data_IF_423333260875
#
_entry.id   IF_423333260875
#
_cell.length_a   1.000
_cell.length_b   1.000
_cell.length_c   1.000
_cell.angle_alpha   90.00
_cell.angle_beta   90.00
_cell.angle_gamma   90.00
#
_symmetry.space_group_name_H-M   'P 1'
#
loop_
_entity.id
_entity.type
_entity.pdbx_description
1 polymer ?
#
# COMPACT_ATOMS: atom_id res chain seq x y z
N UNK A 1 -17.80 -49.26 88.71
CA UNK A 1 -17.96 -47.75 88.81
C UNK A 1 -18.02 -46.98 87.35
N UNK A 2 -18.97 -46.44 86.90
CA UNK A 2 -19.16 -45.47 86.17
C UNK A 2 -18.11 -44.50 85.25
N UNK A 3 -18.15 -44.66 84.02
CA UNK A 3 -17.81 -43.77 83.40
C UNK A 3 -18.79 -42.86 83.09
N UNK A 4 -18.48 -41.27 82.92
CA UNK A 4 -19.70 -40.14 82.83
C UNK A 4 -20.05 -40.14 81.74
N UNK A 5 -21.63 -39.97 81.74
CA UNK A 5 -22.15 -39.85 79.80
C UNK A 5 -21.92 -38.61 79.56
N UNK A 6 -21.92 -38.77 78.44
CA UNK A 6 -22.06 -37.97 76.85
C UNK A 6 -22.66 -36.80 77.42
N UNK A 7 -22.42 -36.06 76.91
CA UNK A 7 -23.59 -34.55 76.47
C UNK A 7 -24.29 -34.50 75.82
N UNK A 8 -25.24 -33.84 75.53
CA UNK A 8 -26.79 -34.64 75.05
C UNK A 8 -26.72 -34.12 73.17
N UNK A 9 -27.02 -34.71 72.11
CA UNK A 9 -27.15 -34.62 71.02
C UNK A 9 -26.12 -33.90 69.96
N UNK A 10 -25.06 -35.05 69.56
CA UNK A 10 -24.84 -34.84 68.29
C UNK A 10 -25.96 -34.96 67.51
N UNK A 11 -26.83 -34.39 66.79
CA UNK A 11 -27.77 -34.51 66.17
C UNK A 11 -26.93 -34.20 65.06
N UNK A 12 -26.81 -35.42 64.35
CA UNK A 12 -26.27 -35.78 62.93
C UNK A 12 -27.64 -35.07 61.53
N UNK A 13 -27.25 -33.87 61.10
CA UNK A 13 -28.15 -32.89 60.07
C UNK A 13 -27.59 -33.63 58.95
N UNK A 14 -28.36 -33.97 58.10
CA UNK A 14 -27.55 -34.27 56.46
C UNK A 14 -27.48 -32.44 55.80
N UNK A 15 -26.04 -32.67 55.22
CA UNK A 15 -26.00 -31.54 54.67
C UNK A 15 -26.71 -31.46 53.16
N UNK A 16 -27.58 -30.56 53.04
CA UNK A 16 -27.99 -30.03 51.67
C UNK A 16 -27.56 -28.25 51.70
N UNK A 17 -27.06 -28.56 50.99
CA UNK A 17 -26.62 -27.14 50.28
C UNK A 17 -25.63 -26.05 51.15
N UNK A 18 -25.22 -25.29 50.77
CA UNK A 18 -24.15 -23.82 51.04
C UNK A 18 -24.19 -23.82 52.68
N UNK A 19 -22.89 -23.52 53.25
CA UNK A 19 -22.49 -22.62 54.23
C UNK A 19 -21.28 -23.03 54.37
N UNK A 20 -20.10 -22.21 53.69
CA UNK A 20 -18.70 -22.44 54.18
C UNK A 20 -18.63 -21.32 55.54
N UNK A 21 -18.05 -22.27 56.73
CA UNK A 21 -18.34 -21.35 57.96
C UNK A 21 -16.80 -20.65 57.62
N UNK A 22 -16.61 -19.65 57.78
CA UNK A 22 -15.92 -18.32 58.40
C UNK A 22 -15.97 -17.40 58.71
N UNK A 23 -15.45 -17.13 60.64
CA UNK A 23 -16.08 -16.55 61.15
C UNK A 23 -16.40 -15.50 61.56
N UNK A 24 -18.17 -15.40 62.12
CA UNK A 24 -18.22 -14.03 62.58
C UNK A 24 -19.40 -13.05 62.10
N UNK A 25 -19.64 -12.98 60.88
CA UNK A 25 -20.72 -12.82 60.21
C UNK A 25 -21.45 -13.38 59.16
N UNK A 26 -22.90 -13.90 59.63
CA UNK A 26 -23.91 -14.83 59.04
C UNK A 26 -24.35 -14.33 58.05
N UNK A 27 -24.01 -13.56 56.77
CA UNK A 27 -24.64 -12.92 56.17
C UNK A 27 -25.05 -14.17 54.94
N UNK A 28 -25.80 -14.72 54.45
CA UNK A 28 -25.97 -15.48 53.15
C UNK A 28 -26.02 -14.94 51.77
N UNK A 29 -24.91 -15.66 51.17
CA UNK A 29 -24.54 -15.25 50.18
C UNK A 29 -25.76 -15.27 49.16
N UNK A 30 -25.74 -14.36 48.34
CA UNK A 30 -26.44 -14.57 46.72
C UNK A 30 -26.18 -15.60 46.13
N UNK A 31 -26.78 -16.23 45.09
CA UNK A 31 -26.09 -16.85 44.11
C UNK A 31 -25.34 -16.33 43.12
N UNK A 32 -24.88 -14.77 42.91
CA UNK A 32 -24.34 -14.27 42.40
C UNK A 32 -23.11 -13.90 43.32
N UNK A 33 -22.75 -14.07 44.99
CA UNK A 33 -22.00 -13.90 44.95
C UNK A 33 -21.03 -15.16 45.57
N UNK A 34 -22.16 -16.43 45.41
CA UNK A 34 -21.59 -17.88 45.53
C UNK A 34 -20.87 -18.21 44.08
N UNK A 35 -21.17 -17.41 42.64
CA UNK A 35 -20.61 -17.75 41.81
C UNK A 35 -19.05 -17.13 41.29
N UNK A 36 -19.68 -15.40 41.75
CA UNK A 36 -18.32 -14.99 41.34
C UNK A 36 -17.29 -15.17 42.34
N UNK A 37 -17.30 -15.95 43.45
CA UNK A 37 -16.01 -16.47 44.80
C UNK A 37 -15.18 -17.19 43.90
N UNK A 38 -16.50 -18.58 43.12
CA UNK A 38 -15.99 -19.79 42.42
C UNK A 38 -15.35 -19.57 41.31
N UNK A 39 -15.47 -18.22 40.43
CA UNK A 39 -15.06 -17.70 39.34
C UNK A 39 -13.72 -17.52 39.67
N UNK A 40 -13.75 -16.98 40.40
CA UNK A 40 -12.48 -15.58 41.64
C UNK A 40 -11.26 -16.70 41.57
N UNK A 41 -12.16 -18.01 41.81
CA UNK A 41 -10.90 -19.18 41.90
C UNK A 41 -10.18 -19.97 40.81
N UNK A 42 -11.14 -20.22 39.56
CA UNK A 42 -10.45 -20.36 38.38
C UNK A 42 -10.00 -19.43 37.35
N UNK A 43 -9.29 -19.74 36.34
CA UNK A 43 -8.29 -18.83 35.65
C UNK A 43 -9.78 -18.52 34.23
N UNK A 44 -9.90 -17.46 33.78
CA UNK A 44 -10.10 -17.54 32.63
C UNK A 44 -10.15 -17.99 31.69
N UNK A 45 -11.20 -18.24 30.75
CA UNK A 45 -10.97 -19.15 29.17
C UNK A 45 -11.35 -18.04 28.57
N UNK A 46 -9.55 -17.56 27.44
CA UNK A 46 -9.92 -16.79 26.38
C UNK A 46 -10.64 -16.83 25.38
N UNK A 47 -11.83 -16.56 24.97
CA UNK A 47 -12.46 -16.64 23.56
C UNK A 47 -13.11 -15.63 22.88
N UNK A 48 -12.40 -15.72 21.85
CA UNK A 48 -12.44 -14.47 20.72
C UNK A 48 -13.65 -14.70 19.90
N UNK A 49 -14.09 -13.49 18.82
CA UNK A 49 -14.82 -14.08 17.97
C UNK A 49 -14.95 -12.32 17.57
N UNK A 50 -15.22 -12.99 16.15
CA UNK A 50 -15.09 -11.54 14.90
C UNK A 50 -16.17 -11.75 13.71
N UNK A 51 -16.51 -10.39 13.34
CA UNK A 51 -18.10 -10.60 12.25
C UNK A 51 -17.11 -11.02 11.08
N UNK A 52 -15.94 -10.68 10.55
CA UNK A 52 -15.52 -11.22 9.54
C UNK A 52 -13.72 -12.12 9.49
N UNK A 53 -13.61 -13.17 8.96
CA UNK A 53 -12.28 -12.96 9.19
C UNK A 53 -11.53 -13.17 7.91
N UNK A 54 -12.32 -12.85 7.06
CA UNK A 54 -11.47 -12.47 4.92
C UNK A 54 -12.06 -11.33 4.89
N UNK A 55 -11.68 -10.48 4.03
CA UNK A 55 -12.39 -9.28 2.52
C UNK A 55 -10.69 -9.36 2.65
N UNK A 56 -10.91 -7.86 1.61
CA UNK A 56 -9.86 -7.35 0.93
C UNK A 56 -9.43 -5.89 1.63
N UNK A 57 -8.26 -5.56 1.68
CA UNK A 57 -7.85 -4.43 2.17
C UNK A 57 -8.54 -3.37 1.79
N UNK A 58 -8.61 -2.15 2.95
CA UNK A 58 -8.79 -1.93 4.19
C UNK A 58 -9.94 -3.09 4.68
N UNK A 59 -9.49 -3.98 5.46
CA UNK A 59 -10.47 -4.44 6.02
C UNK A 59 -10.89 -4.18 7.72
N UNK A 60 -12.04 -3.65 7.93
CA UNK A 60 -13.13 -3.37 9.09
C UNK A 60 -12.94 -4.21 9.57
N UNK A 61 -12.87 -4.56 10.85
CA UNK A 61 -13.04 -5.99 11.68
C UNK A 61 -13.53 -5.82 13.22
N UNK A 62 -14.48 -6.20 13.26
CA UNK A 62 -15.46 -5.59 15.16
C UNK A 62 -14.85 -6.95 15.53
N UNK A 63 -13.97 -6.97 16.53
CA UNK A 63 -13.80 -8.21 17.56
C UNK A 63 -14.48 -8.33 18.92
N UNK A 64 -14.97 -9.24 19.63
CA UNK A 64 -15.85 -9.75 20.55
C UNK A 64 -14.90 -10.63 21.79
N UNK A 65 -15.37 -10.26 23.09
CA UNK A 65 -14.78 -11.08 23.62
C UNK A 65 -15.86 -11.61 24.40
N UNK A 66 -15.40 -13.19 24.56
CA UNK A 66 -16.38 -13.97 24.85
C UNK A 66 -15.74 -14.68 26.36
N UNK A 67 -14.53 -13.93 26.25
CA UNK A 67 -13.90 -14.87 27.55
C UNK A 67 -14.56 -15.23 28.86
N UNK A 68 -14.27 -16.21 29.28
CA UNK A 68 -15.42 -16.72 30.93
C UNK A 68 -14.69 -16.34 31.86
N UNK A 69 -15.69 -16.03 33.17
CA UNK A 69 -15.07 -15.91 34.56
C UNK A 69 -14.41 -14.63 34.76
N UNK A 70 -15.53 -13.36 33.78
CA UNK A 70 -15.43 -12.17 34.74
C UNK A 70 -14.16 -11.18 34.13
N UNK A 71 -13.64 -10.95 33.21
CA UNK A 71 -12.15 -10.10 33.01
C UNK A 71 -12.65 -8.49 33.54
N UNK A 72 -11.67 -7.97 33.77
CA UNK A 72 -11.75 -6.34 34.35
C UNK A 72 -11.01 -5.69 33.40
N UNK A 73 -10.28 -6.30 32.84
CA UNK A 73 -9.03 -5.40 31.59
C UNK A 73 -8.76 -6.45 30.55
N UNK A 74 -8.68 -5.66 29.41
CA UNK A 74 -8.37 -6.22 28.00
C UNK A 74 -7.03 -5.42 27.59
N UNK A 75 -6.34 -6.20 26.46
CA UNK A 75 -5.04 -5.85 25.86
C UNK A 75 -5.24 -6.54 25.10
N UNK A 76 -5.96 -6.16 23.79
CA UNK A 76 -5.72 -6.64 22.20
C UNK A 76 -4.59 -6.60 21.39
N UNK A 77 -3.95 -7.56 20.70
CA UNK A 77 -3.16 -7.78 19.96
C UNK A 77 -3.49 -8.14 18.55
N UNK A 78 -3.86 -7.43 17.62
CA UNK A 78 -4.32 -7.48 16.13
C UNK A 78 -2.88 -8.29 15.30
N UNK A 79 -2.03 -8.48 15.39
CA UNK A 79 -0.73 -9.34 14.73
C UNK A 79 -0.28 -7.94 13.46
N UNK A 80 -0.76 -6.55 13.62
CA UNK A 80 -0.09 -5.71 12.91
C UNK A 80 0.40 -4.67 13.29
N UNK A 81 0.49 -4.53 14.54
CA UNK A 81 1.33 -3.49 15.49
C UNK A 81 0.28 -3.08 16.12
N UNK A 82 -1.31 -3.09 15.60
CA UNK A 82 -2.26 -2.54 15.88
C UNK A 82 -2.65 -3.19 17.65
N UNK A 83 -2.75 -2.50 18.69
CA UNK A 83 -3.78 -2.43 19.71
C UNK A 83 -4.93 -2.27 20.52
N UNK A 84 -5.53 -2.74 21.20
CA UNK A 84 -6.50 -2.00 21.95
C UNK A 84 -6.87 -2.26 23.61
N UNK A 85 -7.20 -1.60 24.26
CA UNK A 85 -7.54 -1.47 25.92
C UNK A 85 -9.46 -2.00 26.19
N UNK A 86 -10.31 -1.75 24.55
CA UNK A 86 -11.74 -2.23 24.56
C UNK A 86 -12.30 -3.83 24.44
N UNK A 87 -12.74 -3.54 25.86
CA UNK A 87 -13.75 -5.32 25.66
C UNK A 87 -13.58 -6.37 24.24
N UNK A 88 -14.57 -4.90 23.52
CA UNK A 88 -14.87 -5.16 21.87
C UNK A 88 -14.64 -3.84 21.18
N UNK A 89 -13.25 -4.11 20.92
CA UNK A 89 -12.65 -3.00 19.49
C UNK A 89 -13.37 -3.27 18.15
N UNK A 90 -13.16 -2.10 17.50
CA UNK A 90 -13.43 -2.44 15.46
C UNK A 90 -11.71 -1.90 15.73
N UNK A 91 -11.19 -3.12 15.14
CA UNK A 91 -9.73 -2.05 13.97
C UNK A 91 -10.01 -2.24 12.79
N UNK A 92 -9.50 -1.67 11.76
CA UNK A 92 -8.84 -1.60 10.45
C UNK A 92 -7.36 -2.30 10.23
N UNK A 93 -7.67 -3.30 9.27
CA UNK A 93 -6.55 -4.20 8.60
C UNK A 93 -6.13 -3.31 7.18
N UNK A 94 -5.10 -2.28 6.73
CA UNK A 94 -4.54 -1.70 5.71
C UNK A 94 -3.90 -2.57 4.48
N UNK A 95 -3.15 -3.17 5.01
CA UNK A 95 -2.55 -4.75 4.62
C UNK A 95 -2.86 -5.88 4.22
N UNK A 96 -2.54 -6.59 2.97
CA UNK A 96 -2.75 -7.74 2.27
C UNK A 96 -1.63 -8.72 3.46
N UNK A 97 -1.99 -9.61 4.28
CA UNK A 97 -1.97 -10.68 4.73
C UNK A 97 -2.59 -11.43 5.85
N UNK A 98 -2.11 -12.62 6.57
CA UNK A 98 -2.37 -13.61 7.56
C UNK A 98 -1.98 -12.74 8.92
N UNK A 99 -3.35 -12.32 9.68
CA UNK A 99 -2.99 -11.77 10.87
C UNK A 99 -3.07 -12.82 12.42
N UNK A 100 -2.34 -12.85 13.08
CA UNK A 100 -2.67 -13.84 14.30
C UNK A 100 -3.22 -12.92 15.15
N UNK A 101 -4.43 -13.17 15.82
CA UNK A 101 -4.85 -12.15 16.71
C UNK A 101 -4.54 -12.66 18.49
N UNK A 102 -4.13 -11.41 19.40
CA UNK A 102 -4.31 -12.66 20.44
C UNK A 102 -5.10 -11.06 21.48
N UNK A 103 -5.60 -11.63 22.61
CA UNK A 103 -5.95 -11.12 23.62
C UNK A 103 -5.86 -11.27 24.80
N UNK A 104 -5.05 -10.52 26.15
CA UNK A 104 -4.70 -10.96 27.10
C UNK A 104 -5.73 -9.85 27.99
N UNK A 105 -6.13 -10.89 29.08
CA UNK A 105 -7.46 -10.52 29.89
C UNK A 105 -6.63 -10.16 31.04
N UNK A 106 -6.99 -9.61 32.02
CA UNK A 106 -6.42 -8.97 33.66
C UNK A 106 -7.61 -9.77 34.18
N UNK A 107 -7.20 -10.18 35.30
CA UNK A 107 -8.65 -10.38 36.41
C UNK A 107 -7.86 -10.41 37.57
N UNK A 108 -8.56 -10.54 38.47
CA UNK A 108 -8.11 -10.72 40.10
C UNK A 108 -8.68 -11.80 40.72
N UNK A 109 -7.78 -12.60 41.25
CA UNK A 109 -7.24 -13.74 42.05
C UNK A 109 -7.87 -13.69 43.66
N UNK A 110 -8.30 -14.74 44.05
CA UNK A 110 -8.91 -14.82 45.54
C UNK A 110 -7.78 -14.04 46.39
N UNK A 111 -6.81 -13.74 46.04
CA UNK A 111 -5.75 -13.16 46.67
C UNK A 111 -5.61 -11.40 46.34
N UNK A 112 -6.41 -11.38 44.90
CA UNK A 112 -6.56 -9.43 44.86
C UNK A 112 -5.41 -9.23 43.96
N UNK A 113 -4.74 -10.35 43.65
CA UNK A 113 -3.74 -10.29 42.63
C UNK A 113 -3.68 -10.12 41.44
N UNK A 114 -3.23 -9.54 40.33
CA UNK A 114 -3.38 -9.41 38.92
C UNK A 114 -3.44 -10.84 38.32
N UNK A 115 -4.38 -11.16 37.88
CA UNK A 115 -3.48 -12.67 36.84
C UNK A 115 -3.95 -12.67 35.58
N UNK A 116 -3.39 -12.67 34.84
CA UNK A 116 -2.98 -12.26 33.40
C UNK A 116 -3.59 -13.49 32.18
N UNK A 117 -4.10 -13.77 31.21
CA UNK A 117 -4.45 -14.99 30.43
C UNK A 117 -4.38 -14.31 29.15
N UNK A 118 -3.60 -15.26 28.42
CA UNK A 118 -3.36 -14.83 26.74
C UNK A 118 -3.93 -16.06 26.20
N UNK A 119 -5.28 -15.61 25.07
CA UNK A 119 -5.80 -16.08 24.32
C UNK A 119 -5.36 -15.80 22.84
N UNK A 120 -4.97 -16.84 22.00
CA UNK A 120 -4.31 -16.59 20.35
C UNK A 120 -4.84 -17.14 19.22
N UNK A 121 -5.68 -16.68 18.12
CA UNK A 121 -5.74 -16.96 17.68
C UNK A 121 -4.97 -17.07 15.97
N UNK A 122 -4.05 -17.92 15.80
CA UNK A 122 -3.43 -18.24 14.41
C UNK A 122 -3.81 -17.95 13.50
N UNK A 123 -3.84 -17.13 12.72
CA UNK A 123 -4.15 -16.18 11.08
C UNK A 123 -5.49 -16.73 11.52
N UNK A 124 -6.03 -16.08 12.48
CA UNK A 124 -7.32 -15.76 12.13
C UNK A 124 -8.36 -14.72 11.40
N UNK A 125 -7.66 -13.65 10.97
CA UNK A 125 -7.48 -12.37 9.87
C UNK A 125 -7.06 -13.06 8.46
N UNK A 126 -7.42 -12.97 7.59
CA UNK A 126 -6.77 -13.24 6.17
C UNK A 126 -7.74 -12.28 5.37
N UNK A 127 -6.55 -10.76 5.58
CA UNK A 127 -6.92 -9.38 4.34
C UNK A 127 -6.09 -9.48 3.20
N UNK A 128 -6.58 -10.14 1.93
CA UNK A 128 -6.65 -9.89 0.46
C UNK A 128 -5.98 -8.81 -0.05
N UNK A 129 -5.33 -8.43 -1.00
CA UNK A 129 -4.85 -7.09 -1.88
C UNK A 129 -6.29 -7.82 -2.68
N UNK A 130 -5.66 -5.69 -3.46
CA UNK A 130 -6.95 -5.57 -4.17
C UNK A 130 -6.54 -6.22 -5.71
N UNK A 131 -7.82 -6.45 -6.49
CA UNK A 131 -7.49 -7.13 -7.50
C UNK A 131 -6.71 -6.56 -8.46
N UNK A 132 -6.08 -7.12 -9.45
CA UNK A 132 -5.37 -5.98 -10.51
C UNK A 132 -6.29 -5.01 -10.96
N UNK A 133 -7.48 -5.41 -11.27
CA UNK A 133 -8.62 -4.57 -12.12
C UNK A 133 -9.16 -3.52 -11.16
N UNK A 134 -9.36 -3.98 -9.54
CA UNK A 134 -9.55 -2.71 -8.95
C UNK A 134 -8.70 -1.86 -8.30
N UNK A 135 -7.27 -2.06 -8.69
CA UNK A 135 -6.03 -1.39 -8.51
C UNK A 135 -6.07 -0.21 -9.34
N UNK A 136 -5.95 -0.96 -10.90
CA UNK A 136 -6.13 -0.03 -11.65
C UNK A 136 -6.88 1.08 -12.24
N UNK A 137 -8.72 0.87 -11.34
CA UNK A 137 -9.35 1.74 -11.19
C UNK A 137 -9.29 3.14 -10.21
N UNK A 138 -9.04 2.07 -8.96
CA UNK A 138 -9.05 3.15 -7.92
C UNK A 138 -8.07 4.11 -8.15
N UNK A 139 -6.65 3.31 -8.46
CA UNK A 139 -5.48 4.43 -8.72
C UNK A 139 -5.23 4.87 -9.84
N UNK A 140 -6.30 5.33 -10.90
CA UNK A 140 -6.43 5.52 -11.95
C UNK A 140 -4.50 5.13 -13.05
N UNK A 141 -4.36 3.71 -12.78
CA UNK A 141 -2.75 3.70 -13.12
C UNK A 141 -3.24 3.79 -14.92
N UNK A 142 -1.80 4.56 -14.96
CA UNK A 142 -1.46 5.09 -16.37
C UNK A 142 -0.40 4.20 -16.92
N UNK A 143 0.69 4.06 -16.38
CA UNK A 143 1.78 3.09 -16.78
C UNK A 143 2.30 2.39 -15.63
N UNK A 144 2.54 1.24 -15.88
CA UNK A 144 2.99 0.02 -15.23
C UNK A 144 3.71 -0.94 -15.50
N UNK A 145 4.80 -0.89 -15.24
CA UNK A 145 6.10 -1.86 -15.82
C UNK A 145 7.33 -1.38 -15.02
N UNK A 146 8.51 -2.22 -15.70
CA UNK A 146 9.88 -2.14 -15.09
C UNK A 146 10.84 -0.80 -15.55
N UNK A 147 10.34 -0.75 -16.24
CA UNK A 147 11.20 0.47 -16.80
C UNK A 147 10.32 1.63 -18.11
N UNK A 148 10.73 2.72 -17.67
CA UNK A 148 10.09 4.02 -18.42
C UNK A 148 11.28 4.59 -18.96
N UNK A 149 11.19 4.45 -19.66
CA UNK A 149 12.49 5.37 -20.84
C UNK A 149 11.57 5.82 -21.93
N UNK A 150 11.75 7.23 -21.52
CA UNK A 150 11.41 8.63 -22.65
C UNK A 150 12.47 9.31 -23.48
N UNK A 151 12.38 9.20 -24.63
CA UNK A 151 13.04 10.58 -25.62
C UNK A 151 11.99 11.15 -26.16
N UNK A 152 11.11 11.59 -25.61
CA UNK A 152 9.87 12.42 -25.51
C UNK A 152 9.87 13.90 -25.23
N UNK A 153 8.99 15.08 -25.15
CA UNK A 153 9.14 16.12 -24.76
C UNK A 153 8.32 16.12 -23.00
N UNK A 154 7.51 15.20 -22.83
CA UNK A 154 7.07 14.73 -21.52
C UNK A 154 5.84 13.55 -20.94
N UNK A 155 5.36 13.41 -19.63
CA UNK A 155 3.82 12.49 -19.27
C UNK A 155 3.68 13.66 -18.57
N UNK A 156 1.97 13.43 -18.72
CA UNK A 156 1.22 14.47 -18.30
C UNK A 156 0.10 13.41 -17.45
N UNK A 157 -0.11 13.70 -16.67
CA UNK A 157 -1.23 12.57 -15.78
C UNK A 157 -1.89 13.30 -14.46
N UNK A 158 -2.09 14.76 -14.51
CA UNK A 158 -2.38 14.71 -13.37
C UNK A 158 -3.96 14.18 -12.68
N UNK A 159 -3.92 13.74 -11.60
CA UNK A 159 -4.89 12.54 -10.90
C UNK A 159 -4.40 11.32 -10.70
N UNK A 160 -3.50 11.04 -12.21
CA UNK A 160 -3.15 9.42 -12.53
C UNK A 160 -2.39 8.68 -11.36
N UNK A 161 -1.91 7.71 -11.49
CA UNK A 161 -0.55 6.59 -11.39
C UNK A 161 0.06 6.38 -11.87
N UNK A 162 1.84 6.25 -11.73
CA UNK A 162 2.50 5.87 -12.27
C UNK A 162 3.43 4.59 -11.30
N UNK A 163 3.59 3.32 -11.61
CA UNK A 163 4.11 1.95 -11.25
C UNK A 163 5.64 1.81 -12.02
N UNK A 164 6.86 1.95 -11.52
CA UNK A 164 7.67 1.70 -12.07
C UNK A 164 8.68 0.49 -11.03
N UNK A 165 8.61 -0.20 -11.46
CA UNK A 165 9.33 -1.56 -10.58
C UNK A 165 10.28 -1.65 -10.50
N UNK A 166 11.19 -0.58 -10.77
CA UNK A 166 12.91 -0.51 -10.97
C UNK A 166 13.27 0.87 -11.13
N UNK A 167 14.53 1.11 -11.54
CA UNK A 167 15.52 2.03 -11.57
C UNK A 167 14.92 3.63 -12.39
N UNK A 168 14.82 4.01 -11.76
CA UNK A 168 14.71 5.29 -13.08
C UNK A 168 16.33 6.67 -12.51
N UNK A 169 16.81 6.54 -14.05
CA UNK A 169 18.09 7.18 -14.24
C UNK A 169 17.68 8.72 -15.01
N UNK A 170 18.77 9.46 -15.28
CA UNK A 170 18.35 10.80 -16.08
C UNK A 170 18.61 10.38 -17.59
N UNK A 171 18.87 9.15 -18.01
CA UNK A 171 18.63 9.12 -19.66
C UNK A 171 17.14 8.04 -19.92
N UNK A 172 16.33 7.90 -18.95
CA UNK A 172 15.57 7.42 -18.76
C UNK A 172 14.31 8.86 -19.13
N UNK A 173 14.77 9.88 -18.63
CA UNK A 173 14.03 10.77 -18.77
C UNK A 173 14.57 11.87 -20.10
N UNK A 174 15.06 11.44 -21.14
CA UNK A 174 15.94 12.22 -22.13
C UNK A 174 16.18 13.92 -21.73
N UNK A 175 16.89 13.76 -20.30
CA UNK A 175 17.52 14.63 -19.78
C UNK A 175 16.36 15.97 -19.66
N UNK A 176 15.17 15.75 -19.80
CA UNK A 176 14.37 16.74 -19.69
C UNK A 176 13.18 16.67 -19.62
N UNK A 177 12.72 15.58 -19.92
CA UNK A 177 11.29 15.25 -20.49
C UNK A 177 10.45 14.74 -18.75
N UNK A 178 9.79 15.61 -18.40
CA UNK A 178 9.14 15.88 -17.02
C UNK A 178 8.05 14.86 -17.03
N UNK A 179 7.67 14.25 -15.82
CA UNK A 179 6.54 13.23 -15.74
C UNK A 179 5.81 14.20 -14.33
N UNK A 180 5.11 14.77 -14.99
CA UNK A 180 3.79 15.24 -14.63
C UNK A 180 2.47 14.50 -14.43
N UNK A 181 2.84 13.84 -13.36
CA UNK A 181 2.01 12.94 -13.06
C UNK A 181 1.83 13.00 -10.95
N UNK A 182 0.22 12.73 -10.97
CA UNK A 182 -0.30 13.28 -9.39
C UNK A 182 0.33 12.07 -8.26
N UNK A 183 0.71 10.42 -8.71
CA UNK A 183 0.93 9.83 -8.04
C UNK A 183 2.59 8.91 -8.76
N UNK A 184 3.21 8.41 -7.93
CA UNK A 184 4.48 7.68 -8.97
C UNK A 184 5.38 6.66 -7.71
N UNK A 185 5.35 6.06 -8.01
CA UNK A 185 5.94 4.44 -7.14
C UNK A 185 7.02 3.99 -8.00
N UNK A 186 8.04 4.07 -7.33
CA UNK A 186 9.61 3.67 -8.06
C UNK A 186 10.07 2.92 -7.04
N UNK A 187 10.23 1.53 -7.41
CA UNK A 187 10.77 0.39 -6.65
C UNK A 187 11.87 -0.33 -6.94
N UNK A 188 12.95 1.14 -6.77
CA UNK A 188 14.30 1.09 -7.13
C UNK A 188 14.70 2.85 -6.79
N UNK A 189 16.32 2.53 -6.72
CA UNK A 189 17.03 3.99 -7.25
C UNK A 189 16.38 5.06 -7.96
N UNK A 190 16.70 6.24 -7.71
CA UNK A 190 16.15 7.34 -8.43
C UNK A 190 17.50 8.31 -8.63
N UNK A 191 18.40 8.29 -9.76
CA UNK A 191 19.29 9.24 -10.21
C UNK A 191 18.98 10.29 -10.90
N UNK A 192 18.65 11.23 -10.84
CA UNK A 192 18.40 12.40 -11.86
C UNK A 192 19.45 13.87 -11.13
N UNK A 193 20.97 12.82 -12.04
CA UNK A 193 21.68 13.80 -11.81
C UNK A 193 22.65 14.32 -13.26
N UNK A 194 21.34 14.97 -14.05
CA UNK A 194 21.83 15.66 -15.00
C UNK A 194 20.29 16.78 -15.93
N UNK A 195 20.76 17.18 -16.46
CA UNK A 195 19.15 17.81 -17.17
C UNK A 195 18.14 18.68 -16.39
N UNK A 196 17.14 18.42 -16.67
CA UNK A 196 15.77 19.30 -16.27
C UNK A 196 15.09 18.74 -16.19
N UNK A 197 14.86 17.53 -16.17
CA UNK A 197 13.54 16.43 -15.57
C UNK A 197 12.82 17.04 -14.22
N UNK A 198 11.48 17.36 -14.43
CA UNK A 198 10.59 17.35 -13.26
C UNK A 198 10.15 15.65 -12.77
N UNK A 199 9.51 15.53 -11.30
CA UNK A 199 8.81 14.63 -11.28
C UNK A 199 7.75 15.15 -10.43
N UNK A 200 6.26 14.28 -10.52
CA UNK A 200 5.07 15.18 -9.75
C UNK A 200 4.67 15.92 -10.48
N UNK A 201 3.43 16.15 -9.88
CA UNK A 201 2.25 17.10 -10.45
C UNK A 201 2.22 18.66 -10.49
N UNK A 202 2.42 19.57 -10.76
CA UNK A 202 2.18 21.12 -10.41
C UNK A 202 1.06 21.13 -10.13
N UNK A 203 0.42 21.12 -10.87
CA UNK A 203 -1.64 21.22 -11.02
C UNK A 203 -2.21 20.35 -9.92
N UNK A 204 -1.99 19.26 -9.63
CA UNK A 204 -2.04 18.04 -8.60
C UNK A 204 -0.89 17.93 -7.99
N UNK A 205 -0.09 18.52 -7.36
CA UNK A 205 0.72 17.47 -6.18
C UNK A 205 0.07 16.69 -5.36
N UNK A 206 0.68 15.14 -5.71
CA UNK A 206 0.33 14.01 -5.23
C UNK A 206 1.29 13.44 -3.58
N UNK A 207 2.00 12.55 -4.13
CA UNK A 207 2.51 11.46 -3.57
C UNK A 207 3.74 10.78 -4.74
N UNK A 208 5.12 11.03 -4.40
CA UNK A 208 6.10 10.20 -4.64
C UNK A 208 6.85 9.34 -4.06
N UNK A 209 6.69 7.72 -4.42
CA UNK A 209 7.22 6.39 -3.57
C UNK A 209 8.44 6.12 -3.67
N UNK A 210 9.80 6.24 -3.72
CA UNK A 210 11.15 5.76 -3.63
C UNK A 210 11.06 4.36 -3.02
N UNK A 211 11.04 3.10 -3.53
CA UNK A 211 11.73 2.42 -2.26
C UNK A 211 13.42 1.70 -2.66
N UNK A 212 13.92 3.17 -2.27
CA UNK A 212 15.70 3.02 -2.89
C UNK A 212 15.92 4.58 -2.38
N UNK A 213 16.98 4.90 -2.91
CA UNK A 213 18.03 6.33 -2.68
C UNK A 213 17.39 7.35 -3.78
N UNK A 214 17.06 8.02 -3.46
CA UNK A 214 17.13 9.29 -4.52
C UNK A 214 17.97 10.20 -4.65
N UNK A 215 18.67 10.60 -5.64
CA UNK A 215 20.11 11.57 -6.05
C UNK A 215 19.37 12.74 -6.84
N UNK A 216 19.33 14.05 -6.58
CA UNK A 216 19.22 14.88 -7.38
C UNK A 216 20.28 15.92 -7.23
N UNK A 217 21.24 15.52 -7.86
CA UNK A 217 22.63 16.25 -7.68
C UNK A 217 22.63 17.47 -8.56
N UNK A 218 23.02 17.12 -9.89
CA UNK A 218 22.91 17.97 -11.11
C UNK A 218 21.83 18.75 -11.44
N UNK A 219 21.84 19.75 -12.72
CA UNK A 219 20.93 20.11 -13.46
C UNK A 219 19.73 20.72 -12.31
N UNK A 220 18.70 21.23 -13.09
CA UNK A 220 17.62 22.14 -12.34
C UNK A 220 16.85 21.96 -12.82
N UNK A 221 15.36 21.30 -11.99
CA UNK A 221 14.20 20.41 -11.75
C UNK A 221 13.54 20.69 -10.92
N UNK A 222 12.19 20.75 -11.18
CA UNK A 222 10.85 20.88 -9.83
C UNK A 222 10.55 19.22 -9.47
N UNK A 223 10.35 19.06 -8.51
CA UNK A 223 9.66 18.15 -7.28
C UNK A 223 9.07 18.44 -7.13
N UNK A 224 7.18 18.07 -7.47
CA UNK A 224 5.62 18.46 -6.77
C UNK A 224 5.37 17.37 -6.26
N UNK A 225 4.88 17.09 -5.23
CA UNK A 225 4.06 16.40 -3.81
C UNK A 225 4.99 15.56 -3.17
N UNK A 226 4.36 15.01 -2.22
CA UNK A 226 5.20 14.93 -0.92
C UNK A 226 5.71 13.48 -1.30
N UNK A 227 7.35 13.66 -1.17
CA UNK A 227 8.16 12.42 -1.30
C UNK A 227 8.54 11.92 -0.22
N UNK A 228 8.27 10.43 -0.80
CA UNK A 228 8.83 9.29 0.42
C UNK A 228 10.07 8.51 -0.20
N UNK A 229 11.04 8.65 0.74
CA UNK A 229 12.23 7.82 0.75
C UNK A 229 12.79 6.67 1.96
N UNK A 230 12.87 5.55 1.07
CA UNK A 230 13.22 4.38 1.85
C UNK A 230 14.67 4.27 1.98
N UNK A 231 15.32 5.08 1.16
CA UNK A 231 16.75 5.20 1.11
C UNK A 231 17.29 6.65 1.81
N UNK A 232 19.01 6.55 1.19
CA UNK A 232 19.18 8.08 1.62
C UNK A 232 18.75 8.70 0.36
N UNK A 233 18.54 10.16 1.04
CA UNK A 233 18.50 11.57 -0.13
C UNK A 233 19.75 12.17 -0.67
N UNK A 234 20.07 12.70 -2.02
CA UNK A 234 21.18 13.63 -2.21
C UNK A 234 20.66 15.00 -3.06
N UNK A 235 20.57 16.10 -2.34
CA UNK A 235 20.41 16.89 -2.76
C UNK A 235 20.81 17.87 -3.00
N UNK A 236 20.96 18.81 -4.55
CA UNK A 236 21.35 19.70 -4.95
C UNK A 236 21.19 20.98 -5.66
N UNK A 237 21.11 20.53 -6.73
CA UNK A 237 20.45 21.42 -7.76
C UNK A 237 18.87 21.78 -8.05
N UNK A 238 17.94 20.91 -7.14
CA UNK A 238 16.77 20.56 -7.68
C UNK A 238 16.13 21.80 -7.01
N UNK A 239 14.41 21.72 -6.88
CA UNK A 239 14.01 22.68 -6.02
C UNK A 239 12.76 21.57 -5.77
N UNK A 240 12.56 21.46 -4.22
CA UNK A 240 11.68 20.78 -3.62
C UNK A 240 10.68 22.04 -3.42
N UNK A 241 8.99 21.67 -4.14
CA UNK A 241 7.86 22.23 -3.68
C UNK A 241 7.23 21.61 -2.40
N UNK A 242 7.41 20.33 -2.06
CA UNK A 242 6.08 20.22 -0.84
C UNK A 242 7.26 19.22 0.15
N UNK A 243 7.00 18.47 1.30
CA UNK A 243 7.63 17.95 2.23
C UNK A 243 8.33 16.75 1.55
N UNK A 244 9.45 16.18 2.08
CA UNK A 244 10.36 14.80 1.76
C UNK A 244 10.29 14.13 3.04
N UNK A 245 10.31 12.89 3.26
CA UNK A 245 10.59 11.79 4.22
C UNK A 245 11.59 10.57 3.92
N UNK A 246 12.65 11.30 4.62
CA UNK A 246 13.56 10.42 4.55
C UNK A 246 14.20 9.28 5.77
N UNK A 247 13.96 7.85 4.77
CA UNK A 247 14.13 6.81 6.20
C UNK A 247 15.74 6.51 5.86
N UNK A 248 16.94 7.54 6.02
CA UNK A 248 17.80 7.34 5.49
C UNK A 248 18.88 8.88 5.89
N UNK A 249 20.07 8.77 5.45
CA UNK A 249 21.33 9.89 5.32
C UNK A 249 20.74 10.66 4.30
N UNK A 250 20.67 12.05 4.76
CA UNK A 250 20.14 13.69 3.80
C UNK A 250 21.88 14.45 3.48
N UNK A 251 22.07 13.82 2.26
CA UNK A 251 23.12 14.80 1.97
C UNK A 251 23.09 16.14 1.07
N UNK A 252 23.25 17.47 1.26
CA UNK A 252 23.16 18.30 0.82
C UNK A 252 24.56 18.99 -0.12
N UNK A 253 24.01 19.32 -1.32
CA UNK A 253 24.80 20.12 -1.97
C UNK A 253 24.74 21.36 -1.91
N UNK A 254 25.25 22.22 -3.09
CA UNK A 254 25.22 23.86 -3.27
C UNK A 254 24.08 24.09 -3.76
N UNK A 255 23.12 25.21 -3.78
CA UNK A 255 21.99 25.83 -4.56
C UNK A 255 20.75 24.93 -4.35
N UNK A 256 20.48 24.06 -3.39
CA UNK A 256 18.97 23.80 -3.55
C UNK A 256 18.11 24.90 -2.93
N UNK A 257 16.80 24.76 -3.53
CA UNK A 257 15.78 25.72 -3.10
C UNK A 257 14.28 24.69 -2.76
N UNK A 258 14.21 25.12 -1.32
CA UNK A 258 12.97 24.64 -0.82
C UNK A 258 12.41 25.58 -0.91
N UNK A 259 10.68 25.20 -1.03
CA UNK A 259 9.56 26.13 -0.93
C UNK A 259 9.43 26.36 0.47
N UNK A 260 8.38 27.61 1.01
CA UNK A 260 8.46 27.95 2.28
C UNK A 260 7.97 27.32 2.97
N UNK A 261 7.41 26.36 2.95
CA UNK A 261 6.47 24.95 3.75
C UNK A 261 7.33 23.84 3.19
N UNK A 262 7.71 23.63 2.39
CA UNK A 262 8.81 22.21 2.39
C UNK A 262 9.85 21.98 3.60
N UNK A 263 9.55 21.16 3.94
CA UNK A 263 10.63 20.39 4.91
C UNK A 263 11.05 18.96 4.51
N UNK A 264 12.44 19.05 4.87
CA UNK A 264 13.22 16.92 4.63
C UNK A 264 13.09 17.17 6.27
N UNK A 265 12.20 15.81 6.08
CA UNK A 265 12.55 14.88 7.75
C UNK A 265 13.38 14.00 7.50
N UNK A 266 14.06 13.46 8.46
CA UNK A 266 14.93 12.35 7.71
C UNK A 266 15.65 11.53 9.62
N UNK A 267 15.73 10.23 9.17
CA UNK A 267 16.06 9.19 10.53
C UNK A 267 17.66 9.57 10.29
N UNK A 268 18.41 9.47 9.72
CA UNK A 268 19.72 9.16 9.83
C UNK A 268 20.47 10.83 9.72
N UNK A 269 21.76 10.89 9.53
CA UNK A 269 22.89 11.94 9.50
C UNK A 269 22.73 12.23 8.36
N UNK A 270 23.11 14.03 8.93
CA UNK A 270 23.16 15.18 7.63
C UNK A 270 24.34 15.70 7.00
N UNK A 271 24.66 15.77 6.37
CA UNK A 271 26.05 16.18 5.24
C UNK A 271 25.96 17.25 4.58
N UNK A 272 26.54 18.42 4.82
CA UNK A 272 26.59 19.57 3.88
C UNK A 272 27.71 19.66 4.07
N UNK A 273 27.97 20.85 3.18
CA UNK A 273 29.42 21.70 2.53
C UNK A 273 29.78 22.60 4.10
N UNK A 274 30.75 23.32 4.19
CA UNK A 274 30.77 24.39 5.40
C UNK A 274 30.42 25.47 5.26
N UNK A 275 29.99 26.01 5.78
CA UNK A 275 29.08 27.52 5.83
C UNK A 275 27.55 27.61 5.21
N UNK A 276 27.30 26.12 5.24
CA UNK A 276 25.89 26.20 4.74
C UNK A 276 24.69 27.07 5.19
N UNK A 277 24.04 27.35 3.88
CA UNK A 277 22.73 28.06 4.33
C UNK A 277 21.80 27.62 5.17
N UNK A 278 21.52 28.74 6.59
CA UNK A 278 21.05 28.32 7.70
C UNK A 278 19.44 28.18 7.95
N UNK A 279 18.72 28.97 6.49
CA UNK A 279 17.72 28.71 6.31
C UNK A 279 16.97 27.47 5.49
N UNK A 280 18.23 26.50 4.82
CA UNK A 280 17.82 25.42 4.00
C UNK A 280 18.01 24.71 5.37
N UNK A 281 18.80 24.75 6.44
CA UNK A 281 19.19 23.67 7.72
C UNK A 281 18.11 23.49 8.21
N UNK A 282 17.56 24.72 8.40
CA UNK A 282 16.35 25.03 9.39
C UNK A 282 15.20 24.42 9.17
N UNK A 283 15.11 23.93 7.55
CA UNK A 283 13.85 23.19 6.96
C UNK A 283 13.99 21.69 6.78
N UNK A 284 15.46 21.26 7.12
CA UNK A 284 15.93 20.03 7.72
C UNK A 284 16.09 19.41 8.96
N UNK A 285 14.99 18.13 9.44
CA UNK A 285 14.74 17.94 10.79
C UNK A 285 14.67 16.64 10.53
N UNK A 286 15.84 16.35 11.83
CA UNK A 286 15.38 15.09 12.68
C UNK A 286 14.42 14.38 12.94
N UNK A 287 14.02 13.35 12.86
CA UNK A 287 12.90 12.41 13.15
C UNK A 287 13.90 11.03 13.80
N UNK A 288 13.11 10.23 14.55
CA UNK A 288 12.97 8.92 15.00
C UNK A 288 12.99 8.14 13.77
N UNK A 289 11.54 8.60 13.02
CA UNK A 289 11.29 7.44 12.39
C UNK A 289 10.39 9.01 11.45
N UNK A 290 10.36 8.23 9.88
CA UNK A 290 9.15 9.19 9.29
C UNK A 290 8.08 8.12 8.93
N UNK A 291 7.10 8.86 8.25
CA UNK A 291 5.85 7.89 7.90
C UNK A 291 6.65 6.99 6.92
N UNK A 292 6.19 5.80 7.07
CA UNK A 292 6.33 4.42 5.47
C UNK A 292 5.03 4.60 5.22
N UNK A 293 5.78 3.80 4.04
CA UNK A 293 4.80 3.58 2.90
C UNK A 293 4.96 1.95 2.10
N UNK A 294 3.89 1.30 1.21
CA UNK A 294 3.99 0.00 1.25
C UNK A 294 4.25 0.35 -0.53
N UNK A 295 4.58 -0.49 -1.05
CA UNK A 295 4.59 -0.33 -2.57
C UNK A 295 3.70 -1.67 -3.56
N UNK A 296 3.09 -0.94 -4.64
CA UNK A 296 2.09 -1.87 -4.90
C UNK A 296 2.17 -2.87 -5.01
N UNK A 297 2.00 -4.31 -4.21
CA UNK A 297 2.49 -5.73 -4.91
C UNK A 297 1.34 -6.05 -5.91
N UNK A 298 1.59 -5.41 -7.27
CA UNK A 298 0.59 -5.81 -7.86
C UNK A 298 0.89 -6.89 -9.10
N UNK A 299 0.86 -8.13 -9.17
CA UNK A 299 1.49 -8.82 -10.52
C UNK A 299 0.56 -8.36 -11.48
N UNK A 300 1.30 -8.21 -12.69
CA UNK A 300 0.69 -8.09 -13.96
C UNK A 300 -0.19 -9.34 -14.11
N UNK A 301 -1.48 -9.60 -14.30
CA UNK A 301 -1.81 -10.64 -14.79
C UNK A 301 -1.78 -11.31 -16.20
N UNK A 302 -2.13 -12.35 -16.29
CA UNK A 302 -1.47 -13.13 -17.59
C UNK A 302 -3.25 -12.30 -18.19
N UNK A 303 -3.25 -12.25 -19.95
CA UNK A 303 -4.03 -11.88 -20.76
C UNK A 303 -5.07 -12.95 -20.70
N UNK A 304 -6.85 -12.52 -21.01
CA UNK A 304 -7.65 -13.45 -20.64
C UNK A 304 -7.31 -14.88 -21.80
N UNK A 305 -8.13 -16.07 -21.32
CA UNK A 305 -8.16 -17.32 -22.50
C UNK A 305 -8.88 -16.39 -24.08
N UNK A 306 -7.64 -16.86 -25.10
CA UNK A 306 -8.10 -16.53 -26.38
C UNK A 306 -9.74 -16.46 -27.19
N UNK A 307 -10.70 -17.45 -26.63
CA UNK A 307 -11.81 -17.96 -26.77
C UNK A 307 -12.65 -16.45 -26.25
N UNK A 308 -11.99 -15.88 -25.01
CA UNK A 308 -12.74 -14.69 -24.82
C UNK A 308 -12.54 -13.08 -25.49
N UNK A 309 -11.22 -13.27 -25.73
CA UNK A 309 -11.56 -12.38 -27.15
C UNK A 309 -11.51 -12.73 -28.29
N UNK A 310 -11.54 -13.63 -28.68
CA UNK A 310 -12.73 -14.15 -30.55
C UNK A 310 -14.33 -12.95 -29.94
N UNK A 311 -14.85 -13.53 -28.77
CA UNK A 311 -16.20 -13.59 -28.82
C UNK A 311 -16.52 -11.84 -28.68
N UNK A 312 -15.54 -11.10 -28.35
CA UNK A 312 -15.35 -9.63 -28.26
C UNK A 312 -14.91 -9.19 -29.69
N UNK A 313 -14.64 -9.69 -30.62
CA UNK A 313 -14.48 -8.85 -31.75
C UNK A 313 -12.91 -8.63 -31.95
N UNK A 314 -11.89 -9.35 -31.45
CA UNK A 314 -10.29 -8.84 -31.41
C UNK A 314 -9.84 -9.50 -32.24
N UNK A 315 -9.14 -9.09 -33.21
CA UNK A 315 -8.12 -10.08 -33.83
C UNK A 315 -6.79 -10.51 -34.07
N UNK A 316 -6.38 -11.15 -34.85
CA UNK A 316 -4.96 -11.59 -34.62
C UNK A 316 -3.79 -10.84 -35.14
N UNK A 317 -4.20 -9.39 -35.86
CA UNK A 317 -3.53 -8.35 -36.09
C UNK A 317 -3.94 -7.42 -37.12
N UNK A 318 -3.52 -6.95 -37.60
CA UNK A 318 -3.33 -5.92 -39.05
C UNK A 318 -3.02 -4.66 -39.09
N UNK A 319 -3.38 -3.64 -39.80
CA UNK A 319 -3.26 -2.52 -39.80
C UNK A 319 -3.41 -1.75 -38.85
N UNK A 320 -2.70 -0.80 -37.83
CA UNK A 320 -3.21 -0.04 -37.06
C UNK A 320 -4.10 1.06 -37.67
N UNK A 321 -5.80 1.33 -37.17
CA UNK A 321 -6.38 1.95 -37.70
C UNK A 321 -6.99 2.45 -36.54
N UNK A 322 -8.24 3.21 -36.30
CA UNK A 322 -9.41 3.35 -35.27
C UNK A 322 -10.36 2.35 -34.65
N UNK A 323 -10.55 2.13 -33.93
CA UNK A 323 -11.12 1.02 -33.16
C UNK A 323 -10.74 -0.09 -32.91
N UNK A 324 -9.80 -0.58 -33.51
CA UNK A 324 -8.87 -2.00 -34.23
C UNK A 324 -8.97 -1.91 -32.35
N UNK A 325 -9.37 -3.72 -32.08
CA UNK A 325 -8.82 -4.76 -31.12
C UNK A 325 -8.21 -5.60 -31.68
N UNK A 326 -6.95 -5.82 -30.72
CA UNK A 326 -5.61 -6.91 -31.00
C UNK A 326 -5.44 -7.91 -30.18
N UNK A 327 -5.64 -9.11 -30.36
CA UNK A 327 -5.18 -10.02 -29.58
C UNK A 327 -3.97 -11.17 -30.03
N UNK A 328 -2.79 -11.00 -30.22
CA UNK A 328 -1.73 -11.60 -30.56
C UNK A 328 -0.61 -12.10 -29.53
N UNK A 329 0.52 -12.52 -29.99
CA UNK A 329 1.96 -12.96 -29.21
C UNK A 329 2.45 -11.60 -28.78
N UNK A 330 2.79 -10.96 -30.04
CA UNK A 330 3.28 -9.89 -30.38
C UNK A 330 2.32 -8.58 -31.27
N UNK A 331 2.66 -7.32 -31.26
CA UNK A 331 1.84 -6.60 -32.04
C UNK A 331 2.96 -5.51 -33.18
N UNK A 332 3.14 -5.47 -34.15
CA UNK A 332 3.78 -4.54 -34.80
C UNK A 332 3.21 -3.39 -35.93
N UNK A 333 3.89 -2.94 -36.03
CA UNK A 333 2.91 -1.53 -37.05
C UNK A 333 4.24 -0.43 -37.03
N UNK A 334 5.51 -1.10 -37.61
CA UNK A 334 6.72 0.02 -37.91
C UNK A 334 6.42 1.09 -39.14
N UNK A 335 5.69 0.97 -40.29
CA UNK A 335 5.29 1.69 -41.43
C UNK A 335 4.45 3.21 -41.22
N UNK A 336 4.56 3.69 -41.53
CA UNK A 336 3.69 5.25 -41.49
C UNK A 336 2.19 5.03 -41.63
N UNK A 337 1.37 5.33 -40.55
CA UNK A 337 0.37 5.31 -40.49
C UNK A 337 -0.12 6.33 -40.44
N UNK A 338 -1.36 7.02 -40.69
CA UNK A 338 -2.54 8.26 -40.07
C UNK A 338 -2.36 7.72 -38.45
N UNK A 339 -3.07 9.06 -38.10
CA UNK A 339 -2.92 8.62 -36.31
C UNK A 339 -4.75 8.06 -36.26
N UNK A 340 -4.29 6.53 -35.15
CA UNK A 340 -5.14 6.10 -34.87
C UNK A 340 -5.82 6.44 -33.21
N UNK A 341 -7.27 6.16 -33.34
CA UNK A 341 -7.98 6.41 -32.03
C UNK A 341 -8.62 5.16 -31.52
N UNK A 342 -8.56 4.85 -30.42
CA UNK A 342 -9.48 4.43 -29.82
C UNK A 342 -9.06 2.44 -29.78
N UNK A 343 -7.97 2.38 -30.05
CA UNK A 343 -7.08 0.98 -30.17
C UNK A 343 -6.86 0.33 -28.87
N UNK A 344 -7.12 -1.03 -29.04
CA UNK A 344 -6.41 -1.91 -27.90
C UNK A 344 -6.22 -2.92 -28.04
N UNK A 345 -5.00 -3.11 -27.75
CA UNK A 345 -3.45 -3.92 -28.50
C UNK A 345 -2.70 -5.09 -27.25
N UNK A 346 -3.62 -6.24 -27.23
CA UNK A 346 -3.05 -7.29 -26.19
C UNK A 346 -1.79 -8.27 -27.05
N UNK A 347 -0.20 -7.70 -26.57
CA UNK A 347 0.45 -8.88 -26.98
C UNK A 347 0.69 -9.72 -25.24
N UNK A 348 0.08 -10.82 -25.97
CA UNK A 348 0.36 -12.03 -24.56
C UNK A 348 1.20 -12.42 -24.02
N UNK A 349 2.26 -12.39 -24.95
CA UNK A 349 3.93 -12.94 -24.62
C UNK A 349 4.85 -12.08 -24.94
N UNK A 350 5.23 -11.22 -26.08
CA UNK A 350 5.98 -10.48 -26.35
C UNK A 350 5.40 -8.80 -26.10
N UNK A 351 6.21 -8.10 -27.53
CA UNK A 351 5.80 -6.75 -27.41
C UNK A 351 4.90 -6.03 -27.80
N UNK A 352 4.69 -4.83 -27.80
CA UNK A 352 3.92 -4.20 -28.75
C UNK A 352 4.87 -2.93 -29.09
N UNK A 353 5.03 -2.97 -30.50
CA UNK A 353 6.11 -2.02 -31.37
C UNK A 353 5.17 -0.99 -32.43
N UNK A 354 5.11 0.36 -31.83
CA UNK A 354 3.80 1.38 -32.98
C UNK A 354 5.17 2.46 -33.55
N UNK A 355 6.35 2.39 -34.47
CA UNK A 355 6.66 3.30 -34.72
C UNK A 355 6.84 4.19 -36.50
N UNK A 356 7.39 4.84 -36.51
CA UNK A 356 7.13 5.03 -37.90
C UNK A 356 6.04 5.82 -38.21
N UNK A 357 4.94 6.58 -37.05
CA UNK A 357 3.89 6.97 -38.05
C UNK A 357 4.29 8.57 -38.04
N UNK A 358 5.30 8.78 -37.41
CA UNK A 358 5.85 10.73 -37.71
C UNK A 358 5.26 11.25 -36.82
N UNK A 359 4.39 12.37 -37.55
CA UNK A 359 3.77 13.15 -37.15
C UNK A 359 1.88 12.75 -35.91
N UNK A 360 2.09 11.83 -36.36
CA UNK A 360 0.49 10.90 -36.20
C UNK A 360 0.71 10.30 -34.81
N UNK A 361 -0.49 10.12 -34.32
CA UNK A 361 -0.02 9.43 -32.63
C UNK A 361 -1.17 8.50 -32.60
N UNK A 362 -1.38 7.86 -31.71
CA UNK A 362 -2.16 6.18 -30.67
C UNK A 362 -2.89 7.27 -29.37
N UNK A 363 -4.33 6.76 -29.38
CA UNK A 363 -5.20 7.19 -28.51
C UNK A 363 -5.55 5.26 -28.02
N UNK A 364 -5.64 4.92 -26.57
CA UNK A 364 -5.96 3.50 -26.57
C UNK A 364 -5.76 3.24 -25.53
N UNK A 365 -5.81 1.44 -25.67
CA UNK A 365 -4.93 0.54 -24.19
C UNK A 365 -4.16 -0.65 -24.88
N UNK A 366 -2.62 -0.24 -24.18
CA UNK A 366 -1.49 -1.43 -24.67
C UNK A 366 -1.18 -2.11 -23.36
N UNK A 367 -1.38 -3.59 -23.82
CA UNK A 367 -1.40 -4.57 -22.88
C UNK A 367 -0.27 -5.63 -22.81
N UNK A 368 1.14 -5.44 -22.18
CA UNK A 368 1.57 -6.74 -22.83
C UNK A 368 2.21 -7.65 -21.02
N UNK A 369 1.34 -7.95 -21.12
CA UNK A 369 2.13 -8.98 -19.27
C UNK A 369 3.46 -9.65 -19.37
N UNK A 370 4.40 -10.15 -20.34
CA UNK A 370 5.28 -10.87 -20.48
C UNK A 370 6.21 -9.50 -21.35
N UNK A 371 6.06 -8.35 -21.89
CA UNK A 371 6.87 -7.72 -22.61
C UNK A 371 7.01 -6.16 -22.33
N UNK A 372 7.41 -5.74 -23.51
CA UNK A 372 7.03 -4.59 -23.49
C UNK A 372 6.19 -3.26 -24.83
N UNK A 373 6.14 -2.19 -24.26
CA UNK A 373 5.34 -0.94 -25.42
C UNK A 373 6.65 -0.21 -25.59
N UNK A 374 6.71 -0.05 -27.05
CA UNK A 374 7.49 0.65 -27.96
C UNK A 374 6.99 1.55 -28.58
N UNK A 375 6.84 3.17 -28.32
CA UNK A 375 6.31 4.24 -29.05
C UNK A 375 6.99 5.09 -29.94
N UNK A 376 6.64 5.29 -31.22
CA UNK A 376 7.47 6.42 -31.74
C UNK A 376 6.46 7.23 -32.35
N UNK A 377 6.12 8.50 -32.80
CA UNK A 377 5.13 9.34 -33.08
C UNK A 377 4.84 10.61 -32.29
N UNK A 378 4.05 11.20 -32.54
CA UNK A 378 3.88 12.75 -32.18
C UNK A 378 3.13 12.50 -31.00
N UNK A 379 2.13 11.46 -31.03
CA UNK A 379 1.30 11.40 -29.34
C UNK A 379 1.01 10.08 -28.95
N UNK A 380 1.16 9.82 -27.52
CA UNK A 380 0.25 8.50 -27.42
C UNK A 380 -0.80 9.20 -26.15
N UNK A 381 -2.29 8.46 -26.02
CA UNK A 381 -3.04 9.36 -24.95
C UNK A 381 -4.02 8.22 -24.59
N UNK A 382 -3.43 7.32 -23.41
CA UNK A 382 -4.22 6.45 -22.73
C UNK A 382 -3.33 5.34 -21.60
N UNK A 383 -3.30 4.09 -21.51
CA UNK A 383 -2.72 3.58 -20.27
C UNK A 383 -1.98 2.48 -21.40
N UNK A 384 -0.77 2.31 -20.34
CA UNK A 384 0.08 1.16 -20.90
C UNK A 384 0.58 0.55 -19.70
N UNK A 385 0.31 -0.97 -19.65
CA UNK A 385 0.72 -1.58 -18.80
C UNK A 385 1.43 -2.89 -19.56
N UNK A 386 2.77 -2.99 -19.04
CA UNK A 386 3.83 -3.66 -20.07
C UNK A 386 4.77 -4.19 -18.51
N UNK A 387 5.05 -5.14 -18.47
CA UNK A 387 6.02 -5.92 -17.88
C UNK A 387 7.18 -5.25 -17.94
N UNK A 388 7.68 -5.35 -19.00
CA UNK A 388 9.07 -4.98 -19.44
C UNK A 388 9.50 -3.48 -19.81
N UNK A 389 8.47 -2.65 -19.47
CA UNK A 389 8.22 -1.62 -19.44
C UNK A 389 7.75 -0.76 -20.85
N UNK A 390 7.66 0.68 -20.93
CA UNK A 390 7.58 1.91 -21.89
C UNK A 390 8.52 2.43 -22.29
N UNK A 391 8.63 2.36 -23.45
CA UNK A 391 9.78 2.82 -23.98
C UNK A 391 9.00 4.07 -25.22
N UNK A 392 9.72 5.04 -25.36
CA UNK A 392 9.11 6.04 -26.03
C UNK A 392 10.46 6.49 -26.78
N UNK A 393 10.83 6.54 -28.11
CA UNK A 393 11.77 6.51 -28.91
C UNK A 393 11.86 7.67 -29.99
N UNK A 394 10.66 8.51 -30.16
CA UNK A 394 11.06 9.89 -31.13
C UNK A 394 10.88 10.89 -29.78
N UNK A 395 11.68 11.57 -30.56
CA UNK A 395 11.78 13.25 -30.07
C UNK A 395 10.37 14.18 -30.37
N UNK A 396 9.65 14.64 -29.40
CA UNK A 396 8.93 15.17 -29.21
C UNK A 396 7.90 15.22 -28.73
N UNK A 397 7.80 13.51 -28.74
CA UNK A 397 6.36 12.83 -28.32
C UNK A 397 6.03 13.26 -27.36
N UNK A 398 4.35 13.40 -27.10
CA UNK A 398 3.85 13.83 -25.69
C UNK A 398 3.25 12.47 -25.40
N UNK A 399 3.31 12.37 -24.04
CA UNK A 399 2.40 10.96 -23.28
C UNK A 399 1.23 10.83 -22.54
N UNK A 400 0.44 11.12 -22.47
CA UNK A 400 -0.88 11.82 -21.66
C UNK A 400 -2.01 10.34 -20.83
N UNK A 401 -2.24 10.80 -19.85
CA UNK A 401 -3.24 9.60 -19.02
C UNK A 401 -4.60 10.21 -19.83
N UNK A 402 -4.76 8.65 -20.26
CA UNK A 402 -6.49 9.13 -20.22
C UNK A 402 -6.62 7.38 -19.45
N UNK A 403 -8.23 7.55 -18.66
CA UNK A 403 -8.33 6.58 -17.61
C UNK A 403 -8.82 5.47 -19.05
N UNK A 404 -9.00 4.55 -18.13
CA UNK A 404 -9.35 3.16 -19.34
C UNK A 404 -10.60 3.07 -19.27
N UNK A 405 -11.44 3.74 -18.41
CA UNK A 405 -12.84 3.99 -18.52
C UNK A 405 -13.46 4.23 -19.83
N UNK A 406 -12.63 5.28 -20.66
CA UNK A 406 -12.55 6.01 -21.59
C UNK A 406 -12.75 5.34 -23.31
N UNK A 407 -12.11 4.28 -23.14
CA UNK A 407 -11.95 2.98 -24.15
C UNK A 407 -12.63 1.80 -23.64
N UNK A 408 -12.63 1.62 -22.64
CA UNK A 408 -13.88 0.05 -22.31
C UNK A 408 -14.44 0.53 -21.01
N UNK A 409 -16.03 0.58 -21.10
CA UNK A 409 -16.37 0.86 -20.37
C UNK A 409 -17.28 0.02 -19.17
N UNK A 410 -17.23 -1.18 -19.52
CA UNK A 410 -17.53 -2.27 -18.94
C UNK A 410 -16.47 -2.95 -17.95
N UNK A 411 -15.52 -2.77 -16.51
CA UNK A 411 -14.59 -3.57 -16.01
C UNK A 411 -14.72 -4.81 -16.22
N UNK A 412 -15.76 -5.66 -16.38
CA UNK A 412 -15.59 -6.87 -16.79
C UNK A 412 -14.73 -7.20 -18.20
N UNK A 413 -14.77 -6.39 -18.65
CA UNK A 413 -14.16 -6.19 -20.22
C UNK A 413 -12.81 -6.03 -20.37
N UNK A 414 -12.64 -4.98 -19.36
CA UNK A 414 -10.67 -5.15 -19.33
C UNK A 414 -9.94 -6.79 -20.09
N UNK A 415 -9.57 -6.14 -20.32
CA UNK A 415 -8.64 -6.89 -21.10
C UNK A 415 -7.48 -7.84 -20.49
N UNK A 416 -7.28 -7.83 -19.00
CA UNK A 416 -6.27 -8.28 -18.15
C UNK A 416 -7.50 -9.39 -17.13
#
# INVERSE_FOLDING_TARGET
MNWPSPPPSAQLRKFDGNILCLQTHERAFTPQEILDKYNAGCPPVVNITANVTSGTAPLAVQFNDLTSHSPTAWAWDFGDGGTSTLQNPTHTYLAQGNYTVSLTVTKKDVNNLDANVTGTKIDYITVEGKSFVDFVIDENVFVYGNVLSFSGSGVTGPGATIVITGDLDTASTNLGASIDVTTIYIDGDVTLSGGSAGLGSQSHPGNIYINGNLDLWTGSRNIYGDVYVAGNFRLKDARIHNNVYVDGDLELGWTPWLADDARIYYTGTIIHPASYPADILAKCIPQATVPGFDMPDQEIPPAKPADWYAARGYVSGGALTSNMKVFADSYSSTSWRPTATNVIIIARTGDITITGIGGSGVTGVFFAPNGRVTFGGAFLEGVVIARDGFYVTSGGTQVTFRNIDQYIGDPNDYPF
#
